data_IF_920168099172
#
_entry.id   IF_920168099172
#
_cell.length_a   1.000
_cell.length_b   1.000
_cell.length_c   1.000
_cell.angle_alpha   90.00
_cell.angle_beta   90.00
_cell.angle_gamma   90.00
#
_symmetry.space_group_name_H-M   'P 1'
#
loop_
_entity.id
_entity.type
_entity.pdbx_description
1 polymer ?
#
# COMPACT_ATOMS: atom_id res chain seq x y z
N UNK A 1 3.51 -8.20 2.06
CA UNK A 1 2.82 -7.81 1.08
C UNK A 1 2.24 -6.27 1.36
N UNK A 2 2.07 -5.80 0.08
CA UNK A 2 1.98 -4.37 -0.26
C UNK A 2 0.42 -4.10 -0.11
N UNK A 3 -0.04 -2.86 0.87
CA UNK A 3 -1.56 -2.73 0.79
C UNK A 3 -1.64 -1.15 0.46
N UNK A 4 -2.78 -1.40 -0.60
CA UNK A 4 -3.51 -0.13 -0.93
C UNK A 4 -4.86 0.24 -0.45
N UNK A 5 -5.08 1.16 0.42
CA UNK A 5 -6.10 1.41 1.20
C UNK A 5 -7.67 1.81 -0.22
N UNK A 6 -8.68 1.71 0.24
CA UNK A 6 -9.60 1.91 -0.71
C UNK A 6 -10.12 3.23 -0.86
N UNK A 7 -11.37 3.86 -1.08
CA UNK A 7 -11.98 5.33 -0.80
C UNK A 7 -11.65 6.32 -1.64
N UNK A 8 -11.89 5.44 -3.65
CA UNK A 8 -12.36 5.89 -4.38
C UNK A 8 -11.18 6.97 -4.89
N UNK A 9 -9.91 7.01 -4.63
CA UNK A 9 -9.19 7.97 -4.86
C UNK A 9 -8.98 9.11 -4.36
N UNK A 10 -10.25 9.43 -3.52
CA UNK A 10 -10.23 10.69 -3.40
C UNK A 10 -10.30 10.93 -1.37
N UNK A 11 -10.83 9.90 -1.09
CA UNK A 11 -10.88 9.38 0.25
C UNK A 11 -10.01 8.36 1.05
N UNK A 12 -9.66 8.04 2.02
CA UNK A 12 -8.97 6.96 3.03
C UNK A 12 -7.66 7.63 3.51
N UNK A 13 -7.23 6.70 3.86
CA UNK A 13 -5.66 7.53 4.62
C UNK A 13 -5.19 5.91 5.33
N UNK A 14 -4.04 6.10 5.89
CA UNK A 14 -3.32 4.80 6.81
C UNK A 14 -4.64 4.72 8.07
N UNK A 15 -4.73 5.66 8.63
CA UNK A 15 -5.52 5.78 9.93
C UNK A 15 -7.06 5.53 9.73
N UNK A 16 -7.80 5.64 8.48
CA UNK A 16 -8.60 4.37 8.29
C UNK A 16 -8.23 2.80 8.20
N UNK A 17 -7.99 2.98 7.58
CA UNK A 17 -7.38 1.53 7.50
C UNK A 17 -6.75 0.79 8.36
N UNK A 18 -6.23 1.46 9.53
CA UNK A 18 -4.93 0.85 10.09
C UNK A 18 -5.78 -0.04 10.89
N UNK A 19 -6.84 -0.42 11.06
CA UNK A 19 -7.52 -1.59 12.22
C UNK A 19 -7.24 -3.04 11.38
N UNK A 20 -7.65 -2.83 9.60
CA UNK A 20 -7.53 -3.71 8.90
C UNK A 20 -5.92 -4.32 8.71
N UNK A 21 -5.43 -3.30 8.48
CA UNK A 21 -3.78 -3.79 8.06
C UNK A 21 -3.21 -4.50 8.91
N UNK A 22 -3.35 -3.96 10.70
CA UNK A 22 -3.33 -4.60 11.54
C UNK A 22 -3.58 -5.94 11.66
N UNK A 23 -5.11 -6.34 11.16
CA UNK A 23 -5.64 -7.48 11.47
C UNK A 23 -5.36 -8.62 10.10
N UNK A 24 -4.49 -7.86 9.30
CA UNK A 24 -3.91 -8.77 8.16
C UNK A 24 -2.52 -9.07 8.18
N UNK A 25 -1.97 -8.00 9.18
CA UNK A 25 -0.79 -8.50 9.82
C UNK A 25 -0.68 -9.22 10.56
N UNK A 26 -1.57 -9.75 11.29
CA UNK A 26 -1.15 -10.50 12.63
C UNK A 26 -2.19 -12.09 12.32
N UNK A 27 -2.82 -11.76 11.28
CA UNK A 27 -3.42 -13.24 10.72
C UNK A 27 -2.16 -13.98 9.77
N UNK A 28 -1.43 -13.08 9.37
CA UNK A 28 -0.36 -13.85 8.14
C UNK A 28 0.70 -14.09 9.24
N UNK A 29 1.46 -14.50 8.39
CA UNK A 29 3.04 -14.42 9.00
C UNK A 29 3.90 -13.77 7.62
N UNK A 30 3.78 -12.58 7.36
CA UNK A 30 4.19 -11.50 6.82
C UNK A 30 4.23 -10.07 7.41
N UNK A 31 5.10 -9.15 6.83
CA UNK A 31 5.12 -7.68 7.01
C UNK A 31 4.06 -7.29 5.98
N UNK A 32 3.75 -6.17 6.51
CA UNK A 32 2.57 -5.45 5.75
C UNK A 32 3.28 -3.97 5.26
N UNK A 33 3.01 -3.44 3.90
CA UNK A 33 3.61 -2.18 3.92
C UNK A 33 2.55 -1.56 3.13
N UNK A 34 1.61 -0.51 4.26
CA UNK A 34 0.30 0.07 3.70
C UNK A 34 1.14 1.64 3.20
N UNK A 35 0.58 1.64 1.99
CA UNK A 35 1.22 3.04 1.10
C UNK A 35 0.01 4.46 0.97
N UNK A 36 0.59 5.52 1.65
CA UNK A 36 -0.35 6.63 1.75
C UNK A 36 -0.58 7.10 0.61
N UNK A 37 -0.75 7.12 -0.30
CA UNK A 37 -0.99 7.78 -1.93
C UNK A 37 -1.44 9.12 -1.96
N UNK A 38 -1.05 9.62 -3.23
CA UNK A 38 -2.02 11.04 -3.00
C UNK A 38 -3.04 10.92 -3.76
N UNK A 39 -4.08 11.30 -3.25
CA UNK A 39 -5.77 11.63 -3.26
C UNK A 39 -6.02 12.63 -4.35
N UNK A 40 -7.03 12.62 -5.24
CA UNK A 40 -8.13 13.57 -5.65
C UNK A 40 -8.84 14.02 -4.61
N UNK A 41 -9.15 15.18 -5.48
CA UNK A 41 -9.02 16.21 -6.54
C UNK A 41 -7.31 17.27 -6.83
N UNK A 42 -6.87 17.17 -5.76
CA UNK A 42 -4.97 17.59 -5.89
C UNK A 42 -4.25 17.09 -6.93
N UNK A 43 -4.47 15.39 -6.62
CA UNK A 43 -3.73 14.81 -7.71
C UNK A 43 -4.55 13.64 -8.46
N UNK A 44 -4.88 13.94 -9.46
CA UNK A 44 -5.32 13.04 -10.51
C UNK A 44 -4.87 12.01 -10.90
N UNK A 45 -5.36 11.20 -11.46
CA UNK A 45 -4.84 9.97 -12.63
C UNK A 45 -4.14 10.23 -13.39
N UNK A 46 -2.79 9.76 -13.23
CA UNK A 46 -2.24 8.74 -12.89
C UNK A 46 -1.50 8.70 -11.25
N UNK A 47 -1.98 9.94 -10.65
CA UNK A 47 -0.54 9.89 -9.39
C UNK A 47 -0.54 8.51 -8.46
N UNK A 48 -1.74 8.16 -8.36
CA UNK A 48 -1.69 6.74 -6.94
C UNK A 48 -0.96 5.96 -7.77
N UNK A 49 -1.40 5.77 -8.99
CA UNK A 49 -0.67 4.54 -9.94
C UNK A 49 0.86 4.45 -9.70
N UNK A 50 1.38 5.88 -10.10
CA UNK A 50 3.00 6.27 -10.04
C UNK A 50 3.14 6.11 -8.58
N UNK A 51 2.72 6.39 -7.47
CA UNK A 51 2.96 6.14 -5.95
C UNK A 51 3.05 5.16 -5.76
N UNK A 52 1.96 3.77 -6.15
CA UNK A 52 2.48 2.89 -6.12
C UNK A 52 3.64 2.10 -6.58
N UNK A 53 3.55 2.13 -7.63
CA UNK A 53 4.78 1.70 -8.34
C UNK A 53 6.31 1.97 -7.33
N UNK A 54 6.17 3.54 -6.97
CA UNK A 54 7.32 4.09 -6.10
C UNK A 54 7.60 3.56 -4.78
N UNK A 55 6.53 3.11 -4.49
CA UNK A 55 6.73 2.48 -3.17
C UNK A 55 7.03 0.87 -3.38
N UNK A 56 6.53 -0.13 -4.48
CA UNK A 56 7.34 -1.08 -5.23
C UNK A 56 8.32 -0.59 -5.37
N UNK A 57 9.29 -0.07 -6.07
CA UNK A 57 10.56 0.15 -6.20
C UNK A 57 11.26 0.46 -5.02
N UNK A 58 10.70 1.09 -4.20
CA UNK A 58 11.73 1.43 -2.81
C UNK A 58 11.67 0.63 -2.32
N UNK A 59 10.56 -0.62 -2.37
CA UNK A 59 10.35 -1.86 -1.72
C UNK A 59 11.76 -3.17 -2.27
N UNK A 60 11.42 -3.04 -3.46
CA UNK A 60 12.71 -3.74 -3.73
C UNK A 60 14.23 -3.36 -4.40
N UNK A 61 14.45 -2.36 -3.83
CA UNK A 61 15.62 -1.54 -3.64
C UNK A 61 16.37 -1.00 -2.11
N UNK A 62 15.36 -0.98 -1.39
CA UNK A 62 15.61 -0.64 0.35
C UNK A 62 15.50 -1.29 0.98
N UNK A 63 14.16 -2.58 0.40
CA UNK A 63 13.34 -3.48 1.54
C UNK A 63 14.23 -4.31 2.79
N UNK A 64 15.28 -4.93 1.67
CA UNK A 64 16.25 -5.75 2.41
C UNK A 64 16.99 -4.72 3.55
N UNK A 65 17.07 -3.35 3.48
CA UNK A 65 17.70 -2.61 4.59
C UNK A 65 16.86 -2.14 5.77
N UNK A 66 15.56 -2.70 5.66
CA UNK A 66 14.79 -3.08 6.70
C UNK A 66 14.24 -3.73 7.03
N UNK A 67 14.83 -5.14 7.05
CA UNK A 67 14.76 -6.82 6.87
C UNK A 67 13.43 -7.07 6.05
N UNK A 68 13.04 -6.74 5.38
CA UNK A 68 11.90 -6.96 4.03
C UNK A 68 12.24 -7.78 3.12
N UNK A 69 11.74 -9.28 2.78
CA UNK A 69 12.05 -9.96 1.76
C UNK A 69 11.55 -9.72 0.59
N UNK A 70 11.95 -9.08 -0.13
CA UNK A 70 11.74 -8.89 -1.52
C UNK A 70 11.04 -9.78 -2.66
N UNK A 71 11.75 -10.64 -2.36
CA UNK A 71 11.48 -11.81 -3.32
C UNK A 71 10.23 -12.68 -3.19
N UNK A 72 9.66 -12.18 -2.27
CA UNK A 72 7.83 -12.54 -2.06
C UNK A 72 7.17 -11.75 -1.71
N UNK A 73 6.81 -11.25 -2.86
CA UNK A 73 5.88 -9.67 -2.55
C UNK A 73 4.00 -10.26 -3.19
N UNK A 74 3.34 -9.99 -2.80
CA UNK A 74 1.74 -10.22 -2.70
C UNK A 74 1.59 -8.50 -2.69
N UNK A 75 0.28 -8.20 -3.50
CA UNK A 75 -0.23 -7.36 -3.45
C UNK A 75 -2.18 -7.32 -3.03
N UNK A 76 -2.36 -6.41 -2.01
CA UNK A 76 -3.91 -6.50 -1.89
C UNK A 76 -4.27 -4.72 -1.70
N UNK A 77 -5.52 -4.65 -1.63
CA UNK A 77 -6.45 -3.72 -1.51
C UNK A 77 -7.72 -3.86 -2.03
N UNK A 78 -8.65 -2.63 -0.88
CA UNK A 78 -9.56 -3.05 -1.20
C UNK A 78 -10.50 -1.83 -2.38
N UNK A 79 -11.64 -2.16 -2.88
CA UNK A 79 -12.14 -1.01 -3.58
C UNK A 79 -11.26 -0.29 -4.76
N UNK A 80 -10.97 0.76 -4.60
CA UNK A 80 -10.24 1.70 -5.60
C UNK A 80 -8.96 1.46 -5.34
N UNK A 81 -8.48 0.58 -3.71
CA UNK A 81 -6.96 0.08 -4.00
C UNK A 81 -6.64 -1.15 -4.67
N UNK A 82 -7.77 -1.98 -4.43
CA UNK A 82 -7.76 -3.38 -5.53
C UNK A 82 -8.03 -3.02 -7.14
N UNK A 83 -8.16 -1.81 -7.70
CA UNK A 83 -8.52 -1.43 -8.55
C UNK A 83 -6.55 -1.21 -9.92
#
# INVERSE_FOLDING_TARGET
>A
VVYFHGGGYVIGSLDSHDALCRRLAALGNFALLAVDYRLAPEWVFPTAVHDACDAVNWLLQDGANHGLDASQVAFAGDSAGGN
#
